data_IF_574559858874
#
_entry.id   IF_574559858874
#
_cell.length_a   1.000
_cell.length_b   1.000
_cell.length_c   1.000
_cell.angle_alpha   90.00
_cell.angle_beta   90.00
_cell.angle_gamma   90.00
#
_symmetry.space_group_name_H-M   'P 1'
#
loop_
_entity.id
_entity.type
_entity.pdbx_description
1 polymer ?
#
# COMPACT_ATOMS: atom_id res chain seq x y z
N UNK A 1 10.50 13.22 8.42
CA UNK A 1 10.97 13.92 7.20
C UNK A 1 11.82 14.86 7.52
N UNK A 2 10.70 16.08 8.31
CA UNK A 2 11.49 17.46 8.98
C UNK A 2 12.84 17.23 9.15
N UNK A 3 13.54 16.21 10.08
CA UNK A 3 14.81 15.98 10.67
C UNK A 3 15.84 16.06 9.62
N UNK A 4 15.70 15.04 8.47
CA UNK A 4 16.06 15.10 7.37
C UNK A 4 15.95 16.01 6.75
N UNK A 5 15.75 16.71 6.11
CA UNK A 5 15.26 17.77 6.10
C UNK A 5 16.19 19.46 6.19
N UNK A 6 16.51 19.36 7.75
CA UNK A 6 16.99 20.50 8.16
C UNK A 6 18.54 19.68 8.22
N UNK A 7 19.03 18.19 8.31
CA UNK A 7 20.73 17.93 8.12
C UNK A 7 20.88 17.95 6.79
N UNK A 8 19.98 17.97 5.94
CA UNK A 8 20.35 18.26 4.60
C UNK A 8 20.70 20.03 4.10
N UNK A 9 20.50 20.55 4.74
CA UNK A 9 20.16 22.06 4.74
C UNK A 9 21.48 22.66 5.20
N UNK A 10 21.95 21.91 6.75
CA UNK A 10 23.03 21.90 7.01
C UNK A 10 24.24 21.20 6.88
N UNK A 11 23.88 20.80 5.46
CA UNK A 11 25.61 19.73 5.25
C UNK A 11 25.01 19.54 3.56
N UNK A 12 26.10 20.72 2.57
CA UNK A 12 25.83 20.41 1.15
C UNK A 12 26.46 19.19 0.68
N UNK A 13 26.76 18.42 1.15
CA UNK A 13 27.48 17.09 0.86
C UNK A 13 26.47 15.71 1.38
N UNK A 14 25.12 15.82 1.45
CA UNK A 14 24.87 15.35 1.97
C UNK A 14 23.60 14.98 1.21
N UNK A 15 23.03 13.98 0.76
CA UNK A 15 22.10 14.06 -0.46
C UNK A 15 20.67 13.36 0.26
N UNK A 16 19.57 14.00 -0.04
CA UNK A 16 18.14 13.34 0.29
C UNK A 16 17.38 13.02 -0.36
N UNK A 17 17.35 11.41 -0.51
CA UNK A 17 16.46 10.68 -1.65
C UNK A 17 14.69 10.81 -1.36
N UNK A 18 14.22 11.65 -0.76
CA UNK A 18 12.78 12.35 -0.16
C UNK A 18 11.83 11.35 -0.97
N UNK A 19 12.03 10.53 -0.37
CA UNK A 19 10.60 9.09 -0.91
C UNK A 19 9.16 9.86 -1.45
N UNK A 20 8.46 10.66 -0.30
CA UNK A 20 7.43 11.43 -0.38
C UNK A 20 7.65 12.30 -1.78
N UNK A 21 8.34 13.13 -2.52
CA UNK A 21 8.43 13.91 -3.30
C UNK A 21 9.12 13.59 -5.10
N UNK A 22 9.94 12.62 -4.65
CA UNK A 22 10.84 12.25 -6.00
C UNK A 22 10.32 11.37 -6.60
N UNK A 23 9.95 11.25 -8.07
CA UNK A 23 9.21 11.33 -8.91
C UNK A 23 9.82 10.16 -9.46
N UNK A 24 10.71 9.80 -9.14
CA UNK A 24 12.00 8.87 -9.20
C UNK A 24 10.87 7.55 -8.96
N UNK A 25 10.16 7.69 -7.61
CA UNK A 25 9.76 6.40 -6.89
C UNK A 25 8.57 6.26 -7.60
N UNK A 26 7.55 6.55 -8.43
CA UNK A 26 6.34 6.14 -9.27
C UNK A 26 6.56 5.75 -10.24
N UNK A 27 8.13 5.94 -10.83
CA UNK A 27 8.04 6.08 -12.40
C UNK A 27 8.94 4.63 -12.32
N UNK A 28 9.69 3.99 -11.24
CA UNK A 28 10.08 2.87 -10.99
C UNK A 28 9.12 1.63 -11.42
N UNK A 29 7.74 1.33 -10.05
CA UNK A 29 6.95 0.92 -10.21
C UNK A 29 6.11 1.07 -11.76
N UNK A 30 6.26 2.06 -12.52
CA UNK A 30 5.61 2.28 -13.50
C UNK A 30 6.16 1.38 -14.72
N UNK A 31 7.43 1.39 -14.12
CA UNK A 31 8.59 0.64 -15.71
C UNK A 31 8.99 -0.78 -14.94
N UNK A 32 8.60 -0.99 -13.74
CA UNK A 32 9.11 -2.72 -13.33
C UNK A 32 7.81 -3.29 -12.80
N UNK A 33 7.03 -2.97 -11.47
CA UNK A 33 6.18 -3.77 -11.05
C UNK A 33 4.93 -3.57 -11.87
N UNK A 34 4.85 -2.82 -12.25
CA UNK A 34 3.45 -2.76 -13.23
C UNK A 34 3.95 -3.47 -14.53
N UNK A 35 4.76 -3.75 -15.32
CA UNK A 35 4.87 -4.51 -16.34
C UNK A 35 4.77 -5.80 -15.51
N UNK A 36 5.84 -6.51 -14.62
CA UNK A 36 5.52 -7.41 -14.00
C UNK A 36 4.02 -8.14 -13.62
N UNK A 37 3.48 -7.32 -13.01
CA UNK A 37 1.96 -7.46 -12.59
C UNK A 37 0.92 -8.12 -14.34
N UNK A 38 1.27 -6.83 -15.15
CA UNK A 38 0.91 -7.14 -16.68
C UNK A 38 0.90 -8.32 -17.30
N UNK A 39 2.26 -9.15 -17.22
CA UNK A 39 2.81 -10.19 -17.81
C UNK A 39 2.10 -10.98 -16.94
N UNK A 40 2.14 -11.19 -15.89
CA UNK A 40 2.02 -12.19 -14.69
C UNK A 40 0.47 -12.48 -14.74
N UNK A 41 -0.43 -11.39 -14.84
CA UNK A 41 -1.59 -11.72 -15.37
C UNK A 41 -2.50 -12.03 -16.79
N UNK A 42 -1.22 -12.00 -17.66
CA UNK A 42 -1.70 -12.30 -18.76
C UNK A 42 -2.85 -10.67 -19.57
N UNK A 43 -2.24 -9.46 -18.49
CA UNK A 43 -3.07 -8.37 -19.28
C UNK A 43 -4.87 -8.53 -18.29
N UNK A 44 -5.10 -9.99 -18.00
CA UNK A 44 -6.27 -10.04 -17.09
C UNK A 44 -6.36 -9.79 -15.74
N UNK A 45 -6.55 -8.43 -15.09
CA UNK A 45 -6.59 -7.74 -14.39
C UNK A 45 -7.85 -6.68 -14.35
N UNK A 46 -8.87 -6.87 -12.51
CA UNK A 46 -9.95 -6.18 -12.68
C UNK A 46 -9.85 -5.02 -11.12
N UNK A 47 -8.85 -5.43 -10.82
CA UNK A 47 -9.25 -4.65 -9.91
C UNK A 47 -7.35 -4.47 -9.27
N UNK A 48 -6.90 -3.35 -9.02
CA UNK A 48 -5.55 -3.65 -8.34
C UNK A 48 -5.56 -2.66 -6.85
N UNK A 49 -4.95 -3.27 -5.64
CA UNK A 49 -5.40 -3.09 -4.23
C UNK A 49 -3.77 -2.84 -3.73
N UNK A 50 -3.87 -1.90 -3.25
CA UNK A 50 -2.49 -0.78 -2.58
C UNK A 50 -2.52 -0.12 -1.25
N UNK A 51 -1.66 -0.63 -0.57
CA UNK A 51 -1.03 0.52 0.30
C UNK A 51 -0.46 1.54 0.54
N UNK A 52 -1.33 2.88 1.00
CA UNK A 52 -0.48 4.29 1.15
C UNK A 52 0.52 4.36 1.75
N UNK A 53 1.91 4.08 1.24
CA UNK A 53 3.14 4.59 2.14
C UNK A 53 3.16 5.61 1.81
N UNK A 54 4.37 5.82 0.49
CA UNK A 54 4.77 7.18 -0.64
C UNK A 54 3.40 7.61 -1.33
N UNK A 55 2.62 6.35 -2.05
CA UNK A 55 2.12 6.38 -3.01
C UNK A 55 3.01 6.11 -4.15
N UNK A 56 4.08 5.90 -3.82
CA UNK A 56 4.90 5.55 -5.49
C UNK A 56 4.15 4.33 -6.11
N UNK A 57 3.84 2.77 -5.36
CA UNK A 57 3.34 1.71 -5.81
C UNK A 57 2.32 2.00 -6.41
N UNK A 58 0.92 2.70 -5.84
CA UNK A 58 -0.23 2.92 -6.57
C UNK A 58 -0.30 3.77 -7.51
N UNK A 59 0.24 4.69 -7.78
CA UNK A 59 0.86 5.72 -8.47
C UNK A 59 0.97 5.01 -9.74
N UNK A 60 2.44 4.54 -9.60
CA UNK A 60 3.01 4.21 -10.96
C UNK A 60 2.53 3.27 -11.78
N UNK A 61 1.65 1.90 -10.99
CA UNK A 61 1.48 0.75 -11.09
C UNK A 61 -0.08 0.67 -12.00
N UNK A 62 -1.05 2.06 -10.87
CA UNK A 62 -2.49 2.45 -11.31
C UNK A 62 -2.73 3.47 -12.61
N UNK A 63 -1.36 4.60 -12.80
CA UNK A 63 -1.03 5.01 -14.09
C UNK A 63 -1.27 3.85 -15.14
N UNK A 64 -0.61 3.18 -15.02
CA UNK A 64 0.03 1.89 -16.24
C UNK A 64 -1.18 1.02 -16.42
N UNK A 65 -1.97 0.84 -15.55
CA UNK A 65 -3.12 -0.17 -15.52
C UNK A 65 -4.25 0.95 -16.34
N UNK A 66 -4.49 1.82 -15.70
CA UNK A 66 -5.62 2.73 -16.39
C UNK A 66 -5.26 3.15 -17.80
N UNK A 67 -3.78 3.19 -18.08
CA UNK A 67 -3.51 3.42 -19.41
C UNK A 67 -3.89 2.57 -20.49
N UNK A 68 -3.69 0.93 -19.61
CA UNK A 68 -3.70 -0.32 -20.39
C UNK A 68 -5.41 -0.44 -20.71
N UNK A 69 -6.32 -0.05 -19.44
CA UNK A 69 -8.18 -0.05 -19.45
C UNK A 69 -8.45 0.51 -18.37
N UNK A 70 -9.18 1.53 -18.30
CA UNK A 70 -9.72 2.72 -18.14
C UNK A 70 -10.59 2.09 -16.88
N UNK A 71 -11.29 0.48 -17.30
CA UNK A 71 -12.41 0.33 -16.24
C UNK A 71 -11.29 -0.71 -15.04
N UNK A 72 -10.61 -1.08 -15.33
CA UNK A 72 -9.68 -1.27 -14.02
C UNK A 72 -9.50 -0.87 -12.73
N UNK A 73 -10.24 -0.94 -11.85
CA UNK A 73 -10.31 -0.68 -10.64
C UNK A 73 -8.95 -0.20 -9.65
N UNK A 74 -8.36 0.73 -9.43
CA UNK A 74 -7.51 1.22 -8.43
C UNK A 74 -7.37 1.48 -7.28
N UNK A 75 -7.42 1.07 -6.24
CA UNK A 75 -8.43 0.74 -4.45
C UNK A 75 -6.88 0.95 -3.39
N UNK A 76 -6.97 2.18 -3.24
CA UNK A 76 -5.90 2.54 -2.17
C UNK A 76 -6.48 2.03 -0.77
N UNK A 77 -5.39 1.72 0.18
CA UNK A 77 -5.35 1.03 1.72
C UNK A 77 -4.84 1.64 2.41
N UNK A 78 -5.68 2.38 3.44
CA UNK A 78 -4.97 3.03 4.78
C UNK A 78 -5.74 2.77 5.75
N UNK A 79 -4.54 2.76 7.15
CA UNK A 79 -5.20 2.43 8.57
C UNK A 79 -6.54 3.65 8.67
N UNK A 80 -7.38 2.61 9.22
CA UNK A 80 -8.53 3.47 10.11
C UNK A 80 -8.25 4.43 10.65
N UNK A 81 -7.10 4.55 12.01
CA UNK A 81 -6.51 5.28 12.72
C UNK A 81 -5.60 6.49 12.22
N UNK A 82 -5.61 6.24 10.55
CA UNK A 82 -5.01 7.23 9.78
C UNK A 82 -5.57 7.57 8.70
N UNK A 83 -7.15 8.09 8.56
CA UNK A 83 -7.58 8.11 7.62
C UNK A 83 -7.34 9.18 6.46
N UNK A 84 -6.67 9.74 6.11
CA UNK A 84 -6.15 10.92 5.38
C UNK A 84 -6.54 10.95 4.04
N UNK A 85 -6.57 9.87 3.50
CA UNK A 85 -7.13 9.67 1.68
C UNK A 85 -8.86 9.54 1.50
N UNK A 86 -9.28 8.98 3.24
CA UNK A 86 -11.07 9.31 3.01
C UNK A 86 -11.45 10.60 3.43
N UNK A 87 -10.49 11.48 3.67
CA UNK A 87 -10.59 12.84 3.97
C UNK A 87 -11.15 12.89 5.32
N UNK A 88 -11.08 11.66 6.13
CA UNK A 88 -11.88 11.69 7.38
C UNK A 88 -10.94 12.40 8.75
N UNK A 89 -11.15 12.43 9.99
CA UNK A 89 -9.99 12.96 11.00
C UNK A 89 -9.43 11.70 11.35
N UNK A 90 -7.66 12.63 11.68
CA UNK A 90 -6.50 11.34 11.95
C UNK A 90 -6.90 11.45 13.38
N UNK A 91 -7.72 9.96 13.99
CA UNK A 91 -7.25 9.47 15.36
C UNK A 91 -6.14 9.12 16.11
N UNK A 92 -5.11 8.99 15.55
CA UNK A 92 -3.77 8.58 15.72
C UNK A 92 -2.44 8.30 14.99
N UNK A 93 -1.59 8.69 14.67
CA UNK A 93 -0.31 8.43 13.48
C UNK A 93 0.59 7.08 14.20
N UNK A 94 -0.53 7.05 15.49
CA UNK A 94 0.61 5.57 15.76
C UNK A 94 -0.54 4.53 15.87
N UNK A 95 0.22 3.54 15.03
CA UNK A 95 -0.77 2.36 14.17
C UNK A 95 -0.05 1.39 14.53
N UNK A 96 -0.29 0.16 14.44
CA UNK A 96 0.32 -1.17 13.97
C UNK A 96 0.93 -1.34 12.13
N UNK A 97 0.32 -0.90 11.63
CA UNK A 97 0.47 -1.05 9.98
C UNK A 97 1.01 -0.40 9.88
N UNK A 98 2.34 -0.60 10.07
CA UNK A 98 3.59 0.10 9.63
C UNK A 98 4.17 0.32 7.94
N UNK A 99 4.40 0.91 6.99
CA UNK A 99 4.94 1.23 5.93
C UNK A 99 4.00 2.01 5.49
N UNK A 100 2.66 1.66 5.65
CA UNK A 100 1.59 2.56 5.40
C UNK A 100 0.45 4.19 6.70
N UNK A 101 0.22 4.86 5.95
CA UNK A 101 -0.73 5.71 6.70
C UNK A 101 0.08 6.66 7.80
N UNK A 102 0.49 7.34 6.50
CA UNK A 102 2.05 8.60 6.69
C UNK A 102 1.58 10.17 7.22
N UNK A 103 0.05 10.41 7.94
CA UNK A 103 -0.63 11.18 8.17
C UNK A 103 -0.72 12.35 7.49
N UNK A 104 -0.26 12.34 6.56
CA UNK A 104 -0.58 13.47 5.17
C UNK A 104 -0.65 12.62 3.76
N UNK A 105 -1.24 13.30 3.03
CA UNK A 105 -1.49 12.83 1.29
C UNK A 105 0.28 12.69 0.58
N UNK A 106 1.37 12.49 0.20
CA UNK A 106 2.63 12.45 -0.51
C UNK A 106 2.28 13.21 -1.73
N UNK A 107 3.77 14.34 -2.14
CA UNK A 107 3.40 14.82 -3.10
C UNK A 107 3.23 14.16 -4.73
N UNK A 108 3.94 12.94 -4.82
CA UNK A 108 4.01 12.03 -5.46
C UNK A 108 2.60 11.48 -5.68
N UNK A 109 2.09 11.41 -4.55
CA UNK A 109 1.05 10.29 -4.53
C UNK A 109 -0.41 11.10 -5.82
N UNK A 110 -0.90 10.49 -6.96
CA UNK A 110 -2.08 10.86 -8.45
C UNK A 110 -3.09 10.17 -7.64
N UNK A 111 -3.87 11.04 -6.81
CA UNK A 111 -5.10 10.97 -6.24
C UNK A 111 -6.41 10.94 -7.50
N UNK A 112 -6.31 11.27 -8.79
CA UNK A 112 -7.35 11.08 -9.53
C UNK A 112 -7.08 9.64 -10.17
N UNK A 113 -5.89 8.79 -10.07
CA UNK A 113 -6.16 7.11 -10.74
C UNK A 113 -6.89 6.26 -9.42
N UNK A 114 -7.30 6.82 -8.44
CA UNK A 114 -7.95 5.92 -6.99
C UNK A 114 -9.70 5.99 -7.46
N UNK A 115 -9.78 4.96 -7.51
CA UNK A 115 -11.70 4.85 -7.42
C UNK A 115 -12.19 4.39 -6.02
N UNK A 116 -11.40 4.40 -5.18
CA UNK A 116 -11.83 3.89 -4.03
C UNK A 116 -11.05 3.89 -2.90
N UNK A 117 -11.13 4.04 -1.50
CA UNK A 117 -9.67 4.08 -0.60
C UNK A 117 -10.94 3.05 0.64
N UNK A 118 -10.11 2.14 0.94
CA UNK A 118 -11.16 1.41 2.23
C UNK A 118 -9.59 1.17 3.28
N UNK A 119 -10.41 1.59 4.39
CA UNK A 119 -9.79 1.84 5.65
C UNK A 119 -9.56 0.62 6.33
N UNK A 120 -8.22 -0.12 7.09
CA UNK A 120 -8.67 -1.50 7.36
C UNK A 120 -7.76 -1.37 9.20
N UNK A 121 -8.31 -1.87 9.72
CA UNK A 121 -7.73 -2.00 11.51
C UNK A 121 -6.61 -2.64 11.38
N UNK A 122 -5.84 -2.12 12.45
CA UNK A 122 -4.54 -3.30 12.96
C UNK A 122 -4.84 -4.50 13.75
N UNK A 123 -6.15 -4.89 13.94
CA UNK A 123 -6.66 -6.09 14.10
C UNK A 123 -6.32 -6.97 13.07
N UNK A 124 -7.42 -6.20 12.38
CA UNK A 124 -7.26 -7.00 10.57
C UNK A 124 -6.71 -7.37 10.04
N UNK A 125 -5.53 -6.30 9.53
CA UNK A 125 -4.29 -6.11 9.36
C UNK A 125 -3.36 -7.43 9.74
N UNK A 126 -3.69 -8.03 10.86
CA UNK A 126 -2.73 -8.49 11.95
C UNK A 126 -3.15 -9.99 12.07
N UNK A 127 -4.64 -10.28 12.05
CA UNK A 127 -5.08 -12.03 11.77
C UNK A 127 -5.28 -12.12 10.13
N UNK A 128 -5.40 -11.64 9.65
CA UNK A 128 -5.06 -11.50 7.87
C UNK A 128 -3.51 -11.65 7.83
N UNK A 129 -2.63 -11.46 8.43
CA UNK A 129 -1.66 -11.62 7.96
C UNK A 129 -1.07 -13.22 8.89
N UNK A 130 -1.51 -13.25 9.61
CA UNK A 130 -1.31 -14.71 10.96
C UNK A 130 -1.93 -15.62 9.56
N UNK A 131 -3.40 -15.68 9.11
CA UNK A 131 -3.92 -16.15 8.18
C UNK A 131 -3.10 -16.64 7.01
N UNK A 132 -2.57 -15.75 6.64
CA UNK A 132 -1.45 -16.21 4.99
C UNK A 132 -0.49 -16.94 5.26
N UNK A 133 -0.11 -16.83 6.35
CA UNK A 133 0.79 -17.70 7.14
C UNK A 133 0.51 -18.95 7.37
N UNK A 134 -0.77 -19.23 8.03
CA UNK A 134 -1.13 -20.55 8.07
C UNK A 134 -2.13 -21.23 7.00
N UNK A 135 -2.21 -20.43 6.01
CA UNK A 135 -3.01 -21.13 4.91
C UNK A 135 -2.28 -21.28 3.91
N UNK A 136 -1.32 -20.42 3.24
CA UNK A 136 -0.96 -20.49 2.47
C UNK A 136 0.86 -20.47 2.69
N UNK A 137 1.31 -20.28 3.35
CA UNK A 137 2.77 -20.88 3.78
C UNK A 137 3.61 -19.37 3.89
N UNK A 138 2.71 -18.39 3.44
CA UNK A 138 3.57 -17.04 3.19
C UNK A 138 3.54 -16.14 5.11
N UNK A 139 4.91 -15.92 5.45
CA UNK A 139 5.26 -15.45 6.51
C UNK A 139 5.33 -13.94 6.02
N UNK A 140 4.18 -13.15 5.96
CA UNK A 140 4.06 -11.36 5.86
C UNK A 140 3.42 -10.03 6.72
N UNK A 141 4.73 -9.50 5.99
CA UNK A 141 4.11 -8.09 7.21
C UNK A 141 2.54 -7.43 7.37
N UNK A 142 2.78 -7.08 8.06
CA UNK A 142 0.64 -6.14 8.64
C UNK A 142 0.50 -5.70 7.68
N UNK A 143 1.11 -4.67 6.71
CA UNK A 143 1.03 -3.78 5.21
C UNK A 143 0.33 -5.14 4.24
N UNK A 144 1.08 -6.43 4.05
CA UNK A 144 0.35 -7.08 3.24
C UNK A 144 -0.74 -7.78 3.57
N UNK A 145 -0.96 -8.41 4.95
CA UNK A 145 -2.27 -8.45 5.66
C UNK A 145 -3.70 -7.25 5.43
N UNK A 146 -3.01 -5.80 5.79
CA UNK A 146 -3.79 -5.33 5.49
C UNK A 146 -4.64 -5.13 4.36
N UNK A 147 -3.43 -5.19 2.74
CA UNK A 147 -3.72 -5.39 1.85
C UNK A 147 -4.55 -6.51 0.98
N UNK A 148 -4.24 -7.68 1.80
CA UNK A 148 -5.32 -8.95 1.62
C UNK A 148 -6.39 -8.38 1.54
N UNK A 149 -6.75 -8.15 3.22
CA UNK A 149 -7.74 -8.12 3.54
C UNK A 149 -8.98 -6.96 2.77
N UNK A 150 -8.58 -6.28 2.51
CA UNK A 150 -9.10 -5.16 1.70
C UNK A 150 -8.83 -5.53 0.29
N UNK A 151 -8.50 -6.79 -0.27
CA UNK A 151 -8.38 -7.69 -1.69
C UNK A 151 -9.54 -8.58 -1.20
N UNK A 152 -9.86 -9.00 -0.43
CA UNK A 152 -10.74 -9.77 -0.07
C UNK A 152 -12.16 -9.44 -0.10
N UNK A 153 -12.58 -7.95 0.39
CA UNK A 153 -13.65 -7.60 0.46
C UNK A 153 -13.99 -7.45 -1.13
N UNK A 154 -13.25 -6.49 -1.98
CA UNK A 154 -13.15 -6.15 -3.58
C UNK A 154 -13.51 -7.22 -3.95
N UNK A 155 -12.73 -8.68 -3.79
CA UNK A 155 -13.36 -9.88 -4.45
C UNK A 155 -14.62 -10.07 -4.27
N UNK A 156 -14.73 -10.40 -3.03
CA UNK A 156 -16.84 -10.40 -2.46
C UNK A 156 -17.49 -9.67 -3.48
N UNK A 157 -16.80 -8.62 -3.24
CA UNK A 157 -17.76 -7.45 -4.45
C UNK A 157 -17.93 -8.09 -5.54
N UNK A 158 -16.94 -8.09 -6.48
CA UNK A 158 -16.74 -8.69 -7.74
C UNK A 158 -17.34 -10.32 -8.20
N UNK A 159 -17.46 -10.25 -9.21
CA UNK A 159 -17.52 -11.43 -9.81
C UNK A 159 -16.51 -12.80 -10.06
N UNK A 160 -17.41 -13.57 -9.57
CA UNK A 160 -16.34 -14.93 -9.31
C UNK A 160 -15.05 -15.51 -11.01
N UNK A 161 -15.33 -14.51 -12.37
CA UNK A 161 -14.40 -14.08 -13.25
C UNK A 161 -13.36 -13.24 -13.38
N UNK A 162 -13.50 -12.35 -11.68
CA UNK A 162 -12.59 -11.60 -11.79
C UNK A 162 -11.20 -11.17 -11.02
N UNK A 163 -10.69 -10.57 -11.42
CA UNK A 163 -9.12 -10.91 -11.16
C UNK A 163 -8.79 -9.34 -9.78
N UNK A 164 -8.23 -9.83 -9.14
CA UNK A 164 -8.25 -8.76 -7.86
C UNK A 164 -6.56 -8.85 -7.40
N UNK A 165 -5.94 -8.25 -7.82
CA UNK A 165 -4.13 -7.80 -7.62
C UNK A 165 -3.80 -7.55 -6.46
N UNK A 166 -2.73 -7.85 -5.91
CA UNK A 166 -2.05 -7.05 -4.44
C UNK A 166 -0.70 -7.23 -4.57
N UNK A 167 -0.09 -6.39 -3.63
CA UNK A 167 1.17 -6.37 -3.22
C UNK A 167 1.59 -7.11 -1.21
N UNK A 168 1.81 -8.28 -1.72
CA UNK A 168 2.92 -8.18 -0.09
C UNK A 168 3.96 -7.72 0.17
N UNK A 169 4.30 -6.77 0.65
CA UNK A 169 5.30 -5.80 0.43
C UNK A 169 6.83 -5.78 0.73
N UNK A 170 6.67 -6.69 1.78
CA UNK A 170 7.41 -7.52 3.26
C UNK A 170 7.35 -8.32 3.73
N UNK A 171 7.93 -9.50 4.60
CA UNK A 171 7.94 -10.63 5.33
C UNK A 171 7.85 -10.50 6.68
N UNK A 172 7.16 -11.41 7.51
CA UNK A 172 6.47 -10.62 8.80
C UNK A 172 7.85 -10.95 9.87
N UNK A 173 8.37 -11.40 9.27
CA UNK A 173 9.69 -11.76 11.09
C UNK A 173 10.27 -10.11 10.74
N UNK A 174 10.17 -9.20 10.30
CA UNK A 174 10.12 -7.73 10.86
C UNK A 174 9.00 -7.00 12.73
N UNK A 175 8.38 -8.40 11.99
CA UNK A 175 7.16 -8.01 13.05
C UNK A 175 6.60 -8.65 14.51
N UNK A 176 7.34 -9.46 14.57
CA UNK A 176 7.74 -10.79 15.78
C UNK A 176 7.48 -9.56 17.02
N UNK A 177 7.77 -8.82 17.62
CA UNK A 177 7.32 -8.06 18.61
C UNK A 177 6.45 -7.72 18.24
N UNK A 178 5.46 -7.26 17.13
CA UNK A 178 4.55 -7.06 17.35
C UNK A 178 3.41 -8.04 17.36
N UNK A 179 3.76 -8.97 17.70
CA UNK A 179 2.88 -10.37 18.32
C UNK A 179 2.25 -10.35 19.75
N UNK A 180 3.32 -9.56 20.12
CA UNK A 180 2.57 -9.73 21.30
C UNK A 180 1.87 -8.19 22.38
N UNK A 181 1.33 -7.48 21.11
CA UNK A 181 0.45 -6.13 21.44
C UNK A 181 -0.77 -6.94 21.32
N UNK A 182 -0.74 -8.18 19.84
CA UNK A 182 -2.01 -8.54 19.87
C UNK A 182 -2.44 -10.02 20.54
N UNK A 183 -1.32 -10.67 21.32
CA UNK A 183 -1.11 -11.79 21.44
C UNK A 183 -1.20 -11.96 22.93
N UNK A 184 -0.68 -11.20 23.49
CA UNK A 184 -0.22 -10.72 25.05
C UNK A 184 -1.15 -11.22 26.20
#
# INVERSE_FOLDING_TARGET
VKRAEEIVKENSDYFLAQQFKNPANPAIHRQTTAEEIWEATQGRIDAFVAGVGTGGTITGVGQFLKEKNKDIKVIAVEPSLSPVLSGKPIESLIHAIQGIGAGFIPDILDTTIIDEVITVDDEDAYQTAKQIGVQEGLLVGLSAGANVYASIKVAGEMGESQTVVTILCDTGERYLSVREYFEG
#
